data_IF_176673768922
#
_entry.id   IF_176673768922
#
_cell.length_a   1.000
_cell.length_b   1.000
_cell.length_c   1.000
_cell.angle_alpha   90.00
_cell.angle_beta   90.00
_cell.angle_gamma   90.00
#
_symmetry.space_group_name_H-M   'P 1'
#
loop_
_entity.id
_entity.type
_entity.pdbx_description
1 polymer ?
#
# COMPACT_ATOMS: atom_id res chain seq x y z
N UNK A 1 9.00 18.05 -7.64
CA UNK A 1 7.78 17.65 -8.83
C UNK A 1 6.96 19.21 -8.89
N UNK A 2 6.79 19.50 -10.31
CA UNK A 2 6.43 20.60 -10.65
C UNK A 2 4.84 20.75 -10.62
N UNK A 3 4.66 22.02 -10.03
CA UNK A 3 3.05 21.89 -10.10
C UNK A 3 2.60 23.22 -11.49
N UNK A 4 1.19 22.92 -12.00
CA UNK A 4 1.20 23.61 -13.15
C UNK A 4 -0.43 24.16 -13.08
N UNK A 5 0.04 25.33 -12.98
CA UNK A 5 -1.71 26.38 -12.97
C UNK A 5 -1.84 26.04 -14.59
N UNK A 6 -1.71 25.84 -15.64
CA UNK A 6 -2.01 25.80 -17.13
C UNK A 6 -3.06 25.12 -17.77
N UNK A 7 -4.22 26.13 -17.69
CA UNK A 7 -5.54 25.66 -18.54
C UNK A 7 -4.83 24.38 -19.32
N UNK A 8 -4.48 24.15 -20.30
CA UNK A 8 -4.15 23.40 -21.39
C UNK A 8 -3.69 21.82 -20.39
N UNK A 9 -3.52 22.05 -19.36
CA UNK A 9 -2.72 20.81 -18.49
C UNK A 9 -4.29 20.50 -18.00
N UNK A 10 -5.35 21.07 -17.54
CA UNK A 10 -6.22 20.63 -16.63
C UNK A 10 -7.13 19.86 -17.33
N UNK A 11 -7.26 18.50 -16.58
CA UNK A 11 -7.88 17.37 -17.31
C UNK A 11 -7.00 16.34 -17.50
N UNK A 12 -5.91 16.64 -17.77
CA UNK A 12 -4.86 15.78 -18.50
C UNK A 12 -4.12 14.74 -16.99
N UNK A 13 -4.09 13.28 -17.39
CA UNK A 13 -4.29 12.62 -16.48
C UNK A 13 -3.74 11.31 -17.30
N UNK A 14 -2.42 10.41 -16.91
CA UNK A 14 -1.97 8.99 -17.31
C UNK A 14 -0.66 9.20 -17.96
N UNK A 15 0.19 8.50 -18.24
CA UNK A 15 1.86 8.66 -19.07
C UNK A 15 1.55 8.94 -20.28
N UNK A 16 2.77 10.12 -20.41
CA UNK A 16 3.07 10.39 -22.02
C UNK A 16 4.42 10.24 -22.53
N UNK A 17 4.32 9.77 -23.29
CA UNK A 17 5.70 9.41 -24.26
C UNK A 17 6.83 8.97 -23.22
N UNK A 18 6.39 7.57 -22.30
CA UNK A 18 7.38 7.46 -21.43
C UNK A 18 8.07 8.16 -20.51
N UNK A 19 7.40 9.58 -20.44
CA UNK A 19 8.84 10.85 -20.15
C UNK A 19 7.90 11.52 -19.03
N UNK A 20 6.84 11.74 -19.07
CA UNK A 20 6.03 12.65 -18.11
C UNK A 20 4.50 11.55 -18.05
N UNK A 21 4.20 11.80 -16.34
CA UNK A 21 3.28 11.42 -15.77
C UNK A 21 2.83 12.65 -14.85
N UNK A 22 1.15 12.28 -15.91
CA UNK A 22 -0.03 13.83 -15.17
C UNK A 22 -1.01 13.16 -14.20
N UNK A 23 -0.78 13.62 -13.07
CA UNK A 23 -1.28 13.12 -12.05
C UNK A 23 -1.97 14.26 -11.18
N UNK A 24 -3.37 14.22 -10.79
CA UNK A 24 -4.43 14.92 -9.83
C UNK A 24 -3.71 14.76 -8.60
N UNK A 25 -3.48 15.87 -7.53
CA UNK A 25 -3.27 15.37 -6.11
C UNK A 25 -3.39 16.71 -6.07
N UNK A 26 -4.57 16.17 -4.76
CA UNK A 26 -5.29 17.43 -4.28
C UNK A 26 -5.87 18.38 -5.14
N UNK A 27 -7.22 18.11 -6.20
CA UNK A 27 -7.21 19.13 -7.03
C UNK A 27 -6.18 19.97 -8.16
N UNK A 28 -5.13 19.92 -7.84
CA UNK A 28 -4.16 20.37 -9.04
C UNK A 28 -3.73 19.09 -9.65
N UNK A 29 -3.27 19.38 -10.89
CA UNK A 29 -2.10 18.97 -11.84
C UNK A 29 -1.19 18.91 -11.42
N UNK A 30 -0.49 18.04 -11.50
CA UNK A 30 1.23 17.76 -10.70
C UNK A 30 1.59 16.63 -12.26
N UNK A 31 2.98 17.34 -12.63
CA UNK A 31 3.71 16.97 -13.51
C UNK A 31 4.94 15.88 -13.06
N UNK A 32 5.06 14.60 -13.36
CA UNK A 32 6.07 13.80 -12.86
C UNK A 32 6.84 13.06 -13.92
N UNK A 33 8.33 13.22 -13.68
CA UNK A 33 9.01 12.30 -14.33
C UNK A 33 8.14 10.99 -14.82
N UNK A 34 7.98 10.19 -15.81
CA UNK A 34 7.96 8.34 -15.66
C UNK A 34 8.59 8.02 -14.57
N UNK A 35 8.59 6.77 -13.93
CA UNK A 35 8.99 5.95 -12.52
C UNK A 35 10.19 4.62 -13.89
N UNK A 36 11.00 4.93 -13.74
CA UNK A 36 12.20 3.85 -14.05
C UNK A 36 12.37 3.00 -13.28
N UNK A 37 12.23 2.06 -14.21
CA UNK A 37 13.14 0.57 -13.05
C UNK A 37 14.53 0.44 -12.86
N UNK A 38 14.41 0.53 -11.48
CA UNK A 38 15.75 0.78 -10.98
C UNK A 38 16.86 -0.69 -11.20
N UNK A 39 17.79 -0.11 -11.99
CA UNK A 39 18.45 -1.07 -12.07
C UNK A 39 19.80 -1.58 -11.26
N UNK A 40 19.77 -1.13 -9.85
CA UNK A 40 20.95 -1.06 -8.85
C UNK A 40 19.89 -2.53 -8.15
N UNK A 41 20.70 -3.24 -7.63
CA UNK A 41 19.99 -4.43 -6.75
C UNK A 41 19.61 -4.12 -5.34
N UNK A 42 18.55 -4.72 -4.82
CA UNK A 42 18.07 -4.69 -3.64
C UNK A 42 18.90 -5.15 -2.39
N UNK A 43 19.26 -3.73 -1.30
CA UNK A 43 19.75 -4.50 0.03
C UNK A 43 19.35 -5.26 0.49
N UNK A 44 19.89 -6.40 1.06
CA UNK A 44 19.94 -7.32 2.44
C UNK A 44 18.76 -6.32 2.91
N UNK A 45 18.77 -5.60 3.51
CA UNK A 45 17.58 -4.56 4.30
C UNK A 45 16.12 -4.63 3.93
N UNK A 46 16.36 -3.97 2.35
CA UNK A 46 15.00 -4.03 0.99
C UNK A 46 14.52 -5.45 1.11
N UNK A 47 15.37 -6.33 0.86
CA UNK A 47 14.72 -8.23 0.89
C UNK A 47 14.33 -8.34 2.04
N UNK A 48 14.98 -8.20 3.18
CA UNK A 48 14.23 -8.46 4.41
C UNK A 48 13.00 -7.92 4.90
N UNK A 49 12.77 -6.58 4.42
CA UNK A 49 11.88 -5.72 4.20
C UNK A 49 10.04 -6.52 3.72
N UNK A 50 10.63 -6.87 1.84
CA UNK A 50 9.81 -7.49 1.28
C UNK A 50 9.72 -9.33 1.81
N UNK A 51 10.62 -9.59 2.08
CA UNK A 51 10.30 -11.02 2.76
C UNK A 51 9.40 -11.22 3.95
N UNK A 52 9.58 -10.25 5.50
CA UNK A 52 8.48 -9.96 5.98
C UNK A 52 7.43 -9.64 5.94
N UNK A 53 6.99 -8.51 4.43
CA UNK A 53 5.98 -8.19 4.35
C UNK A 53 4.99 -9.39 3.73
N UNK A 54 5.23 -10.23 2.73
CA UNK A 54 5.17 -11.32 2.12
C UNK A 54 4.61 -12.46 3.29
N UNK A 55 5.38 -12.80 4.61
CA UNK A 55 4.87 -13.43 5.60
C UNK A 55 3.80 -12.85 6.14
N UNK A 56 3.69 -11.42 6.44
CA UNK A 56 2.68 -10.52 6.71
C UNK A 56 1.48 -10.73 5.88
N UNK A 57 1.19 -11.06 4.66
CA UNK A 57 0.56 -11.15 3.56
C UNK A 57 -0.16 -12.90 3.83
N UNK A 58 1.04 -13.54 3.91
CA UNK A 58 0.52 -15.29 4.11
C UNK A 58 -0.64 -15.40 5.43
N UNK A 59 -0.15 -14.65 6.68
CA UNK A 59 -0.63 -14.68 7.41
C UNK A 59 -1.82 -13.97 7.73
N UNK A 60 -2.10 -13.05 6.86
CA UNK A 60 -3.43 -12.13 6.55
C UNK A 60 -4.66 -13.15 5.89
N UNK A 61 -4.32 -13.59 5.24
CA UNK A 61 -4.95 -14.58 3.81
C UNK A 61 -5.37 -15.83 4.73
N UNK A 62 -4.47 -16.41 5.52
CA UNK A 62 -4.84 -17.59 7.01
C UNK A 62 -6.05 -17.06 7.87
N UNK A 63 -5.55 -15.76 8.49
CA UNK A 63 -6.57 -15.15 9.38
C UNK A 63 -8.04 -15.22 8.66
N UNK A 64 -7.98 -14.88 7.58
CA UNK A 64 -9.53 -14.60 6.68
C UNK A 64 -9.75 -16.12 6.33
N UNK A 65 -9.25 -16.87 6.10
CA UNK A 65 -9.85 -18.51 5.79
C UNK A 65 -10.16 -18.82 7.38
N UNK A 66 -9.71 -18.65 8.30
CA UNK A 66 -10.01 -19.58 9.96
C UNK A 66 -10.99 -18.55 10.74
N UNK A 67 -12.26 -18.98 10.52
CA UNK A 67 -13.80 -17.88 11.47
C UNK A 67 -13.06 -18.14 12.88
N UNK A 68 -12.47 -18.51 13.54
CA UNK A 68 -12.15 -18.31 14.84
C UNK A 68 -11.06 -17.35 14.91
N UNK A 69 -10.10 -17.59 14.38
CA UNK A 69 -9.32 -16.10 14.15
C UNK A 69 -9.43 -14.95 13.59
N UNK A 70 -10.87 -15.09 12.66
CA UNK A 70 -11.31 -13.66 11.73
C UNK A 70 -11.90 -13.36 13.31
N UNK A 71 -12.56 -13.81 13.69
CA UNK A 71 -13.77 -12.98 14.84
C UNK A 71 -12.83 -12.30 15.67
N UNK A 72 -11.89 -12.85 16.70
CA UNK A 72 -11.21 -12.12 17.09
C UNK A 72 -10.66 -10.86 16.49
N UNK A 73 -9.98 -10.56 15.32
CA UNK A 73 -9.88 -9.55 14.67
C UNK A 73 -10.91 -8.43 14.59
N UNK A 74 -12.36 -9.12 13.82
CA UNK A 74 -13.19 -8.69 14.00
C UNK A 74 -14.06 -7.73 14.97
N UNK A 75 -13.71 -8.21 16.25
CA UNK A 75 -13.71 -7.09 17.57
C UNK A 75 -12.62 -6.18 17.43
N UNK A 76 -11.60 -5.62 16.82
CA UNK A 76 -10.73 -4.40 17.55
C UNK A 76 -11.84 -3.32 16.42
N UNK A 77 -11.29 -2.59 17.62
CA UNK A 77 -12.55 -1.12 17.40
C UNK A 77 -11.61 0.06 15.73
N UNK A 78 -10.76 -0.77 15.53
CA UNK A 78 -10.08 -0.13 13.48
C UNK A 78 -11.02 -0.80 13.02
N UNK A 79 -11.50 -2.07 13.29
CA UNK A 79 -12.24 -3.19 12.28
C UNK A 79 -13.72 -2.71 12.00
N UNK A 80 -13.89 -2.39 13.92
CA UNK A 80 -15.85 -2.19 14.16
C UNK A 80 -15.77 -0.66 13.52
N UNK A 81 -15.32 0.36 13.72
CA UNK A 81 -15.48 1.25 12.78
C UNK A 81 -15.32 1.57 11.67
N UNK A 82 -15.12 0.44 10.56
CA UNK A 82 -15.16 0.29 9.07
C UNK A 82 -13.60 0.52 9.07
N UNK A 83 -12.76 1.47 9.62
CA UNK A 83 -11.39 2.53 9.03
C UNK A 83 -10.12 1.06 8.55
N UNK A 84 -9.93 0.00 9.06
CA UNK A 84 -9.24 -1.05 8.05
C UNK A 84 -10.30 -2.24 8.36
N UNK A 85 -9.92 -3.09 7.53
CA UNK A 85 -10.85 -4.22 7.34
C UNK A 85 -9.95 -5.68 8.01
N UNK A 86 -9.98 -6.53 8.37
CA UNK A 86 -9.77 -7.49 9.19
C UNK A 86 -8.26 -7.79 8.16
N UNK A 87 -8.05 -8.03 7.23
CA UNK A 87 -7.07 -8.71 6.37
C UNK A 87 -5.61 -7.33 6.75
N UNK A 88 -6.16 -6.27 6.47
CA UNK A 88 -5.00 -5.11 7.15
C UNK A 88 -4.59 -4.85 8.28
N UNK A 89 -5.75 -5.50 9.74
CA UNK A 89 -5.15 -5.72 10.83
C UNK A 89 -4.71 -6.45 11.13
N UNK A 90 -4.83 -7.57 10.55
CA UNK A 90 -3.75 -8.83 10.90
C UNK A 90 -2.35 -8.53 10.36
N UNK A 91 -2.24 -7.62 8.92
CA UNK A 91 -0.60 -7.60 8.66
C UNK A 91 0.07 -6.35 9.30
N UNK A 92 -1.29 -5.68 10.13
CA UNK A 92 -0.41 -4.77 11.28
C UNK A 92 -0.06 -5.97 12.45
N UNK A 93 -0.60 -6.47 12.77
CA UNK A 93 -0.53 -7.20 14.38
C UNK A 93 0.78 -7.91 14.01
N UNK A 94 0.76 -9.13 12.57
CA UNK A 94 1.99 -9.40 12.10
C UNK A 94 3.25 -8.38 12.36
N UNK A 95 3.62 -7.34 11.40
CA UNK A 95 4.55 -6.60 11.55
C UNK A 95 4.47 -6.09 12.60
N UNK A 96 4.02 -5.63 13.62
CA UNK A 96 4.37 -5.42 14.80
C UNK A 96 4.42 -6.27 16.13
N UNK A 97 4.77 -7.59 15.71
CA UNK A 97 4.88 -8.95 16.42
C UNK A 97 4.22 -8.82 17.65
N UNK A 98 2.56 -8.80 17.54
CA UNK A 98 1.32 -8.44 18.02
C UNK A 98 0.27 -9.74 17.29
N UNK A 99 0.71 -10.54 16.53
CA UNK A 99 0.13 -11.43 15.86
C UNK A 99 -0.33 -12.62 17.05
N UNK A 100 -1.95 -13.45 16.69
CA UNK A 100 -2.64 -13.90 17.49
C UNK A 100 -2.14 -15.54 17.02
N UNK A 101 -1.24 -15.67 17.95
CA UNK A 101 -0.73 -17.48 17.86
C UNK A 101 -2.16 -18.41 18.37
N UNK A 102 -2.59 -19.27 16.74
CA UNK A 102 -2.67 -20.82 16.94
C UNK A 102 -2.12 -21.27 18.15
#
# INVERSE_FOLDING_TARGET
>A
MARSRNVILNGLSGMIGKTFVFRKVKGQTVVCKAPSKSRVPASEAQLGCRTKFQEAVRYAQLVLKDPQLRASYEVLPKVKKGTSSVYHAAITAYLNNTAIKN
#
